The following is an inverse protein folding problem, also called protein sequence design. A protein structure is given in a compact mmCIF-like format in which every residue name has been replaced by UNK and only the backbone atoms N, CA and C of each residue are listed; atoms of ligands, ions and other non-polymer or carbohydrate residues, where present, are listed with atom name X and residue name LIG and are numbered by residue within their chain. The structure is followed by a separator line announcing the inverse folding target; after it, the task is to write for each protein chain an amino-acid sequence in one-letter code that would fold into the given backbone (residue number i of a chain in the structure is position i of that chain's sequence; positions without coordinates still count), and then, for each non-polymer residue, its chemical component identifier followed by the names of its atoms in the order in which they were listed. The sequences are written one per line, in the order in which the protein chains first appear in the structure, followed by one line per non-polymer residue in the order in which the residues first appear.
data_IF_463905745338
#
_entry.id   IF_463905745338
#
_cell.length_a   1.000
_cell.length_b   1.000
_cell.length_c   1.000
_cell.angle_alpha   90.00
_cell.angle_beta   90.00
_cell.angle_gamma   90.00
#
_symmetry.space_group_name_H-M   'P 1'
#
loop_
_entity.id
_entity.type
_entity.pdbx_description
1 polymer ?
#
# COMPACT_ATOMS: atom_id res chain seq x y z
N UNK A 1 35.16 -12.72 -13.64
CA UNK A 1 33.96 -13.35 -14.27
C UNK A 1 33.22 -13.90 -12.70
N UNK A 2 31.53 -13.46 -12.77
CA UNK A 2 30.82 -13.49 -11.34
C UNK A 2 29.99 -14.78 -11.47
N UNK A 3 29.70 -15.42 -10.98
CA UNK A 3 28.60 -16.71 -10.77
C UNK A 3 27.35 -16.15 -11.31
N UNK A 4 26.63 -16.87 -11.61
CA UNK A 4 24.96 -17.16 -11.76
C UNK A 4 24.32 -17.51 -10.32
N UNK A 5 23.88 -16.40 -9.91
CA UNK A 5 22.67 -16.58 -8.63
C UNK A 5 21.47 -16.67 -9.00
N UNK A 6 20.97 -17.78 -8.34
CA UNK A 6 18.96 -17.67 -8.67
C UNK A 6 18.85 -16.16 -7.59
N UNK A 7 17.60 -16.23 -7.70
CA UNK A 7 17.00 -14.69 -6.79
C UNK A 7 17.23 -15.07 -5.04
N UNK A 8 17.16 -15.85 -4.24
CA UNK A 8 17.29 -16.28 -3.08
C UNK A 8 18.62 -16.28 -2.66
N UNK A 9 19.90 -16.66 -3.11
CA UNK A 9 20.87 -16.17 -3.58
C UNK A 9 21.26 -14.86 -3.74
N UNK A 10 21.13 -14.37 -4.42
CA UNK A 10 21.12 -12.94 -5.07
C UNK A 10 21.12 -12.02 -3.97
N UNK A 11 19.56 -12.15 -3.62
CA UNK A 11 18.78 -11.41 -2.30
C UNK A 11 19.58 -11.53 -0.48
N UNK A 12 20.65 -12.52 -0.23
CA UNK A 12 21.29 -12.87 0.33
C UNK A 12 22.93 -12.53 0.26
N UNK A 13 23.61 -11.63 -1.01
CA UNK A 13 24.67 -11.61 -0.89
C UNK A 13 25.44 -10.67 0.32
N UNK A 14 26.65 -10.61 0.48
CA UNK A 14 27.33 -9.88 1.35
C UNK A 14 26.79 -8.18 1.43
N UNK A 15 26.93 -8.10 -0.28
CA UNK A 15 26.87 -6.66 -0.45
C UNK A 15 25.22 -5.82 -0.61
N UNK A 16 24.48 -6.74 -1.11
CA UNK A 16 23.30 -6.69 -0.86
C UNK A 16 22.76 -6.28 0.34
N UNK A 17 22.91 -7.34 1.04
CA UNK A 17 23.05 -7.36 3.12
C UNK A 17 24.09 -5.81 3.45
N UNK A 18 24.85 -5.36 2.73
CA UNK A 18 25.86 -4.64 3.57
C UNK A 18 25.49 -2.91 2.94
N UNK A 19 24.89 -2.96 2.13
CA UNK A 19 24.13 -1.79 1.20
C UNK A 19 22.67 -1.20 1.64
N UNK A 20 22.16 -2.47 2.41
CA UNK A 20 20.48 -2.40 3.00
C UNK A 20 19.96 -2.22 1.30
N UNK A 21 20.15 -3.27 0.39
CA UNK A 21 19.52 -2.59 -1.32
C UNK A 21 17.85 -3.63 -0.88
N UNK A 22 17.68 -4.47 0.11
CA UNK A 22 16.39 -5.05 0.57
C UNK A 22 15.89 -4.69 1.63
N UNK A 23 14.51 -4.00 1.99
CA UNK A 23 13.82 -3.47 3.08
C UNK A 23 12.86 -3.95 3.40
N UNK A 24 12.86 -4.39 4.58
CA UNK A 24 11.53 -4.57 4.80
C UNK A 24 10.59 -3.51 5.76
N UNK A 25 9.39 -3.54 4.61
CA UNK A 25 8.42 -2.43 4.90
C UNK A 25 6.79 -2.86 5.68
N UNK A 26 7.06 -1.87 6.82
CA UNK A 26 5.34 -2.65 7.27
C UNK A 26 4.14 -2.29 6.75
N UNK A 27 3.51 -2.88 5.93
CA UNK A 27 1.68 -1.97 5.38
C UNK A 27 1.09 -1.91 6.94
N UNK A 28 0.30 -0.57 6.21
CA UNK A 28 -0.72 -0.95 7.50
C UNK A 28 -2.34 -2.04 7.40
N UNK A 29 -2.05 -3.03 6.39
CA UNK A 29 -2.59 -3.88 5.99
C UNK A 29 -2.24 -4.96 7.55
N UNK A 30 -1.42 -4.67 7.51
CA UNK A 30 -0.55 -5.79 8.84
C UNK A 30 0.50 -6.95 7.96
N UNK A 31 0.74 -6.42 6.52
CA UNK A 31 1.16 -7.41 6.11
C UNK A 31 3.24 -6.35 5.74
N UNK A 32 4.60 -7.37 6.07
CA UNK A 32 5.81 -6.81 5.88
C UNK A 32 5.92 -7.44 3.99
N UNK A 33 6.58 -6.03 4.02
CA UNK A 33 7.01 -6.16 2.41
C UNK A 33 8.41 -5.93 2.43
N UNK A 34 9.06 -7.50 2.09
CA UNK A 34 10.32 -7.05 1.63
C UNK A 34 10.39 -6.44 0.14
N UNK A 35 11.22 -5.18 -0.22
CA UNK A 35 11.18 -4.24 -1.12
C UNK A 35 12.70 -4.16 -1.51
N UNK A 36 12.81 -3.58 -3.20
CA UNK A 36 13.68 -3.28 -3.37
C UNK A 36 14.24 -1.69 -2.92
N UNK A 37 14.82 -1.16 -2.30
CA UNK A 37 15.71 0.31 -1.70
C UNK A 37 16.25 0.52 -3.37
N UNK A 38 16.40 2.23 -2.64
CA UNK A 38 17.60 2.79 -3.78
C UNK A 38 18.42 2.45 -3.67
N UNK A 39 19.40 1.92 -4.94
CA UNK A 39 20.97 1.75 -5.38
C UNK A 39 21.70 2.62 -4.95
N UNK A 40 21.19 3.96 -5.27
CA UNK A 40 21.83 4.96 -5.17
C UNK A 40 22.01 5.34 -3.57
N UNK A 41 23.63 5.74 -3.08
CA UNK A 41 23.52 6.11 -1.91
C UNK A 41 24.47 7.72 -2.10
N UNK A 42 22.98 8.68 -1.50
CA UNK A 42 23.04 10.11 -2.07
C UNK A 42 24.19 10.73 -0.74
N UNK A 43 25.10 11.70 -0.29
CA UNK A 43 25.37 11.75 0.91
C UNK A 43 24.97 13.11 1.30
N UNK A 44 24.18 13.82 0.22
CA UNK A 44 23.92 15.27 0.50
C UNK A 44 22.29 15.29 0.59
N UNK A 45 21.73 14.04 -0.24
CA UNK A 45 20.25 14.31 -0.46
C UNK A 45 20.09 12.64 0.18
N UNK A 46 20.18 11.63 0.98
CA UNK A 46 19.70 10.31 1.11
C UNK A 46 18.41 9.96 0.20
N UNK A 47 18.25 9.43 -0.52
CA UNK A 47 16.94 8.39 -1.34
C UNK A 47 16.78 7.38 -0.38
N UNK A 48 15.67 6.58 -0.93
CA UNK A 48 15.30 5.58 -0.48
C UNK A 48 13.80 5.46 -0.06
N UNK A 49 13.50 4.18 0.27
CA UNK A 49 11.46 4.00 0.51
C UNK A 49 12.20 4.72 1.67
N UNK A 50 10.54 5.41 2.03
CA UNK A 50 10.54 6.51 3.50
C UNK A 50 8.98 5.85 4.36
N UNK A 51 8.25 4.32 3.54
CA UNK A 51 7.02 3.94 4.20
C UNK A 51 6.63 2.94 3.18
N UNK A 52 5.67 2.70 3.90
CA UNK A 52 4.56 1.75 2.95
C UNK A 52 3.57 2.29 1.20
N UNK A 53 3.24 2.04 0.52
CA UNK A 53 3.26 2.41 -0.15
C UNK A 53 1.32 2.74 0.12
N UNK A 54 0.73 4.15 -0.19
CA UNK A 54 -0.18 4.77 0.20
C UNK A 54 -1.12 4.04 -0.04
N UNK A 55 -2.38 3.83 0.75
CA UNK A 55 -3.86 3.36 0.44
C UNK A 55 -4.14 4.14 -0.84
N UNK A 56 -5.53 3.96 -1.25
CA UNK A 56 -6.25 4.50 -2.49
C UNK A 56 -7.01 6.00 -1.59
N UNK A 57 -6.33 7.43 -2.08
CA UNK A 57 -7.05 8.15 -1.40
C UNK A 57 -6.47 8.47 -0.56
N UNK A 58 -5.15 7.88 0.05
CA UNK A 58 -4.94 8.92 1.34
C UNK A 58 -4.63 10.13 1.17
N UNK A 59 -3.91 10.26 0.29
CA UNK A 59 -3.81 12.40 0.28
C UNK A 59 -4.56 12.96 -0.38
N UNK A 60 -6.08 12.32 -0.70
CA UNK A 60 -6.89 13.24 -1.89
C UNK A 60 -7.06 14.32 -0.74
N UNK A 61 -7.85 14.60 0.60
CA UNK A 61 -7.93 15.61 1.38
C UNK A 61 -7.26 16.62 1.07
N UNK A 62 -6.05 15.82 1.65
CA UNK A 62 -4.54 16.93 1.77
C UNK A 62 -4.22 17.76 0.41
N UNK A 63 -4.12 17.32 -0.85
CA UNK A 63 -4.08 17.90 -1.97
C UNK A 63 -5.26 18.81 -2.52
N UNK A 64 -6.59 18.24 -2.13
CA UNK A 64 -7.52 19.46 -2.68
C UNK A 64 -7.39 20.40 -1.79
N UNK A 65 -7.15 20.71 -0.65
CA UNK A 65 -7.21 21.08 0.48
C UNK A 65 -6.18 22.39 0.76
N UNK A 66 -5.11 21.54 -0.13
CA UNK A 66 -3.92 22.45 0.07
C UNK A 66 -3.00 23.21 -0.99
N UNK A 67 -3.40 22.50 -2.06
CA UNK A 67 -3.20 22.96 -3.93
C UNK A 67 -4.21 23.53 -4.58
N UNK A 68 -5.56 23.32 -4.23
CA UNK A 68 -6.48 23.47 -4.62
C UNK A 68 -7.02 24.55 -3.93
N UNK A 69 -7.10 24.37 -2.54
CA UNK A 69 -7.97 25.60 -1.43
C UNK A 69 -9.23 25.33 -1.20
N UNK A 70 -9.67 23.87 -1.61
CA UNK A 70 -10.93 23.69 -1.52
C UNK A 70 -11.57 23.76 0.36
N UNK A 71 -12.68 24.17 0.34
CA UNK A 71 -12.79 24.18 2.00
C UNK A 71 -13.22 22.14 2.34
N UNK A 72 -13.71 21.92 3.72
CA UNK A 72 -14.34 20.72 4.28
C UNK A 72 -15.28 20.67 3.43
N UNK A 73 -15.90 21.61 3.49
CA UNK A 73 -17.48 21.84 2.80
C UNK A 73 -17.73 21.09 1.20
N UNK A 74 -16.46 22.04 0.91
CA UNK A 74 -16.72 21.40 -0.77
C UNK A 74 -16.25 20.01 -0.88
N UNK A 75 -15.15 20.01 -0.57
CA UNK A 75 -14.64 18.47 -0.50
C UNK A 75 -16.09 17.09 -0.26
N UNK A 76 -16.70 17.66 0.93
CA UNK A 76 -17.53 16.52 1.29
C UNK A 76 -18.54 16.29 -0.01
N UNK A 77 -18.72 18.05 -0.71
CA UNK A 77 -19.80 17.78 -1.41
C UNK A 77 -19.62 16.89 -2.72
N UNK A 78 -18.08 16.84 -2.84
CA UNK A 78 -17.19 16.21 -4.22
C UNK A 78 -16.96 14.41 -3.67
N UNK A 79 -17.34 14.57 -2.50
CA UNK A 79 -17.29 12.62 -2.13
C UNK A 79 -18.55 12.29 -1.81
N UNK A 80 -20.04 13.02 -1.96
CA UNK A 80 -21.10 13.11 -1.62
C UNK A 80 -21.51 12.88 -3.80
N UNK A 81 -21.27 13.66 -4.16
CA UNK A 81 -21.48 13.54 -5.65
C UNK A 81 -20.31 11.99 -6.51
N UNK A 82 -19.17 11.45 -5.69
CA UNK A 82 -18.59 10.40 -6.41
C UNK A 82 -17.62 11.02 -7.13
N UNK A 83 -17.17 12.01 -6.85
CA UNK A 83 -16.18 12.94 -8.05
C UNK A 83 -15.35 12.63 -7.47
N UNK A 84 -14.44 12.54 -5.78
CA UNK A 84 -13.32 12.13 -5.40
C UNK A 84 -14.10 10.87 -4.07
N UNK A 85 -12.64 9.80 -4.31
CA UNK A 85 -12.56 8.98 -3.32
C UNK A 85 -10.94 9.11 -2.05
N UNK A 86 -11.62 9.03 -0.65
CA UNK A 86 -10.02 8.42 -0.14
C UNK A 86 -10.57 8.43 1.37
N UNK A 87 -9.86 8.42 2.46
CA UNK A 87 -8.93 7.01 2.20
C UNK A 87 -9.87 5.65 1.81
N UNK A 88 -9.57 5.15 1.34
CA UNK A 88 -10.68 4.11 0.88
C UNK A 88 -9.23 2.84 1.93
N UNK A 89 -10.50 1.94 2.65
CA UNK A 89 -9.62 0.80 3.03
C UNK A 89 -8.61 0.06 2.24
N UNK A 90 -7.44 -1.00 2.44
CA UNK A 90 -6.25 -1.48 1.55
C UNK A 90 -7.16 -2.59 0.99
N UNK A 91 -6.14 -2.78 -0.33
CA UNK A 91 -6.88 -3.86 -1.21
C UNK A 91 -6.84 -5.35 -0.59
N UNK A 92 -6.23 -5.86 0.67
CA UNK A 92 -6.58 -6.81 1.53
C UNK A 92 -8.07 -6.51 1.95
N UNK A 93 -8.01 -5.50 2.69
CA UNK A 93 -9.05 -5.15 3.61
C UNK A 93 -10.37 -5.16 2.45
N UNK A 94 -10.34 -4.58 1.13
CA UNK A 94 -11.54 -4.58 0.68
C UNK A 94 -11.90 -5.94 0.35
N UNK A 95 -11.00 -6.78 0.07
CA UNK A 95 -11.55 -8.03 -0.37
C UNK A 95 -12.12 -8.84 0.45
N UNK A 96 -11.19 -8.22 1.69
CA UNK A 96 -12.04 -9.89 3.06
C UNK A 96 -13.53 -8.96 3.82
N UNK A 97 -13.57 -7.47 2.97
CA UNK A 97 -15.03 -6.98 3.54
C UNK A 97 -16.09 -7.20 2.79
N UNK A 98 -15.60 -7.95 1.28
CA UNK A 98 -16.09 -8.11 -0.16
C UNK A 98 -16.69 -10.07 0.51
N UNK A 99 -15.63 -10.34 0.27
CA UNK A 99 -15.86 -11.99 0.88
C UNK A 99 -17.06 -11.91 2.04
N UNK A 100 -17.31 -11.45 3.24
CA UNK A 100 -17.63 -10.83 4.12
C UNK A 100 -19.38 -11.11 3.66
N UNK A 101 -19.57 -9.71 3.03
CA UNK A 101 -20.40 -9.07 2.38
C UNK A 101 -21.17 -10.56 1.50
N UNK A 102 -20.32 -11.27 0.91
CA UNK A 102 -20.97 -12.17 0.02
C UNK A 102 -21.83 -13.13 0.72
N UNK A 103 -20.49 -13.56 2.12
CA UNK A 103 -21.29 -14.91 3.15
C UNK A 103 -22.32 -14.69 3.80
N UNK A 104 -22.52 -13.00 4.31
CA UNK A 104 -23.89 -12.76 5.07
C UNK A 104 -25.11 -12.44 4.10
N UNK A 105 -24.65 -12.61 2.67
CA UNK A 105 -25.56 -13.04 1.54
C UNK A 105 -26.15 -14.43 1.23
N UNK A 106 -25.40 -15.42 1.84
CA UNK A 106 -25.81 -16.90 1.81
C UNK A 106 -26.86 -17.17 2.88
N UNK A 107 -28.29 -17.10 2.80
CA UNK A 107 -28.90 -17.94 3.49
C UNK A 107 -29.20 -19.27 3.66
N UNK A 108 -29.21 -19.65 4.49
CA UNK A 108 -28.44 -21.36 5.14
C UNK A 108 -29.62 -21.66 3.81
N UNK A 109 -29.21 -22.42 2.65
CA UNK A 109 -29.44 -23.50 2.42
C UNK A 109 -29.38 -24.79 2.78
N UNK A 110 -30.41 -25.44 3.77
CA UNK A 110 -30.49 -26.88 4.16
C UNK A 110 -29.99 -27.13 5.62
N UNK A 111 -31.47 -27.11 6.49
CA UNK A 111 -31.76 -27.70 7.35
C UNK A 111 -33.70 -28.03 7.24
N UNK A 112 -33.59 -28.91 6.27
CA UNK A 112 -35.35 -29.20 5.70
C UNK A 112 -35.73 -30.59 4.93
N UNK A 113 -35.33 -31.78 5.58
CA UNK A 113 -36.20 -32.97 5.15
C UNK A 113 -35.26 -34.14 5.80
#
# INVERSE_FOLDING_TARGET
CGPLNDIPHAAEQPQVVAREMLVDVEHPSGVSLRIANSPLRLSRTPGGIKGPPPILGADTDDVLRRLIGLSDEEIGRLRADEVVFGPLPGPVERILDHERSLKDREPEKGAGS
#
